data_IF_304856880547
#
_entry.id   IF_304856880547
#
_cell.length_a   1.000
_cell.length_b   1.000
_cell.length_c   1.000
_cell.angle_alpha   90.00
_cell.angle_beta   90.00
_cell.angle_gamma   90.00
#
_symmetry.space_group_name_H-M   'P 1'
#
loop_
_entity.id
_entity.type
_entity.pdbx_description
1 polymer ?
#
# COMPACT_ATOMS: atom_id res chain seq x y z
N UNK A 1 32.00 -49.39 14.12
CA UNK A 1 30.92 -48.49 14.64
C UNK A 1 31.31 -47.51 13.91
N UNK A 2 30.33 -46.94 13.01
CA UNK A 2 30.01 -46.47 12.41
C UNK A 2 29.23 -44.98 13.01
N UNK A 3 30.40 -44.02 13.25
CA UNK A 3 29.70 -42.95 13.66
C UNK A 3 29.17 -41.87 12.96
N UNK A 4 27.82 -41.97 13.06
CA UNK A 4 26.81 -41.13 12.03
C UNK A 4 27.36 -39.65 12.14
N UNK A 5 27.93 -38.83 10.98
CA UNK A 5 28.60 -37.56 11.09
C UNK A 5 27.38 -36.42 10.85
N UNK A 6 25.58 -37.57 10.76
CA UNK A 6 24.46 -36.43 10.99
C UNK A 6 23.85 -35.96 12.07
N UNK A 7 24.29 -36.11 12.92
CA UNK A 7 24.07 -35.52 14.30
C UNK A 7 24.74 -33.55 13.86
N UNK A 8 25.63 -33.75 13.94
CA UNK A 8 26.71 -32.95 13.62
C UNK A 8 26.65 -31.81 12.32
N UNK A 9 25.89 -32.65 11.39
CA UNK A 9 26.18 -31.55 10.61
C UNK A 9 24.20 -30.95 10.89
N UNK A 10 23.56 -31.33 11.04
CA UNK A 10 22.32 -31.08 12.15
C UNK A 10 22.63 -30.39 12.85
N UNK A 11 23.51 -29.93 13.45
CA UNK A 11 23.95 -28.63 14.64
C UNK A 11 24.49 -27.80 13.77
N UNK A 12 25.26 -27.77 12.68
CA UNK A 12 25.99 -26.84 11.82
C UNK A 12 25.23 -26.20 10.96
N UNK A 13 23.56 -26.91 10.87
CA UNK A 13 22.74 -25.96 9.49
C UNK A 13 22.00 -25.59 10.84
N UNK A 14 21.49 -25.88 11.95
CA UNK A 14 21.01 -24.79 12.86
C UNK A 14 21.37 -23.34 13.22
N UNK A 15 22.92 -23.62 12.95
CA UNK A 15 23.61 -22.32 13.52
C UNK A 15 23.51 -21.39 12.22
N UNK A 16 23.53 -21.51 11.35
CA UNK A 16 23.61 -20.71 9.97
C UNK A 16 22.00 -20.06 9.72
N UNK A 17 20.88 -20.28 10.49
CA UNK A 17 20.16 -19.35 9.77
C UNK A 17 19.68 -18.33 10.58
N UNK A 18 20.58 -17.61 10.73
CA UNK A 18 20.14 -16.15 11.28
C UNK A 18 20.64 -14.96 10.60
N UNK A 19 20.31 -15.18 9.20
CA UNK A 19 20.04 -13.57 8.08
C UNK A 19 19.88 -11.84 8.63
N UNK A 20 19.67 -11.18 8.66
CA UNK A 20 19.50 -9.78 8.98
C UNK A 20 18.66 -9.34 7.59
N UNK A 21 17.62 -9.48 7.78
CA UNK A 21 16.36 -9.01 6.59
C UNK A 21 15.70 -7.83 6.97
N UNK A 22 14.79 -7.44 5.68
CA UNK A 22 13.15 -6.29 6.30
C UNK A 22 12.41 -7.65 5.81
N UNK A 23 11.58 -7.48 6.50
CA UNK A 23 10.34 -8.22 7.02
C UNK A 23 9.37 -7.04 6.46
N UNK A 24 8.56 -7.10 5.38
CA UNK A 24 7.45 -6.40 4.85
C UNK A 24 5.85 -7.41 4.97
N UNK A 25 4.92 -6.72 4.98
CA UNK A 25 3.90 -8.31 4.61
C UNK A 25 3.97 -7.76 2.73
N UNK A 26 3.85 -8.97 2.07
CA UNK A 26 3.72 -9.27 0.88
C UNK A 26 2.52 -8.53 0.42
N UNK A 27 1.71 -8.06 0.67
CA UNK A 27 0.08 -7.85 0.64
C UNK A 27 -0.62 -6.84 1.97
N UNK A 28 -0.90 -5.75 1.48
CA UNK A 28 -1.79 -4.76 2.79
C UNK A 28 -2.92 -4.60 1.79
N UNK A 29 -4.37 -4.77 2.53
CA UNK A 29 -5.80 -3.90 2.26
C UNK A 29 -6.23 -2.73 2.37
N UNK A 30 -5.99 -1.82 2.49
CA UNK A 30 -6.52 -0.12 2.80
C UNK A 30 -8.33 -0.34 2.22
N UNK A 31 -8.50 0.27 2.73
CA UNK A 31 -10.42 0.41 2.51
C UNK A 31 -10.47 2.22 2.14
N UNK A 32 -10.82 2.37 1.00
CA UNK A 32 -11.06 3.91 0.56
C UNK A 32 -11.68 4.79 1.77
N UNK A 33 -10.88 5.82 2.25
CA UNK A 33 -11.55 6.82 3.14
C UNK A 33 -10.83 6.89 4.34
N UNK A 34 -10.25 5.46 4.73
CA UNK A 34 -9.57 4.63 6.15
C UNK A 34 -8.10 5.72 5.90
N UNK A 35 -7.50 5.13 7.03
CA UNK A 35 -6.15 4.98 6.96
C UNK A 35 -5.78 3.95 6.70
N UNK A 36 -4.45 3.81 6.12
CA UNK A 36 -3.87 2.19 5.81
C UNK A 36 -2.28 2.17 6.55
N UNK A 37 -2.06 1.51 6.85
CA UNK A 37 -0.45 1.40 7.60
C UNK A 37 -0.12 0.11 6.82
N UNK A 38 1.23 0.45 5.93
CA UNK A 38 2.18 -0.78 5.61
C UNK A 38 3.48 -1.07 5.96
N UNK A 39 3.20 -2.25 6.94
CA UNK A 39 4.51 -2.73 8.08
C UNK A 39 5.30 -2.61 7.37
N UNK A 40 6.46 -2.14 7.80
CA UNK A 40 7.77 -2.81 7.71
C UNK A 40 8.88 -2.75 8.62
N UNK A 41 9.49 -3.94 8.83
CA UNK A 41 10.00 -4.41 10.39
C UNK A 41 11.87 -4.26 9.72
N UNK A 42 12.85 -3.93 10.42
CA UNK A 42 14.14 -4.52 10.31
C UNK A 42 14.15 -5.59 11.24
N UNK A 43 14.52 -7.17 10.46
CA UNK A 43 15.11 -8.08 11.66
C UNK A 43 16.70 -8.17 11.93
N UNK A 44 17.01 -8.09 12.82
CA UNK A 44 18.28 -7.74 13.43
C UNK A 44 18.83 -9.43 13.38
N UNK A 45 19.47 -9.85 12.72
CA UNK A 45 20.55 -11.04 12.66
C UNK A 45 21.35 -11.25 13.96
N UNK A 46 22.52 -11.91 14.15
CA UNK A 46 23.38 -12.27 14.84
C UNK A 46 24.61 -11.18 14.90
N UNK A 47 24.89 -10.24 13.89
CA UNK A 47 25.57 -9.19 14.02
C UNK A 47 24.50 -7.54 14.23
N UNK A 48 25.34 -7.05 15.33
CA UNK A 48 24.34 -5.89 15.82
C UNK A 48 24.85 -4.83 14.22
N UNK A 49 23.96 -4.01 14.31
CA UNK A 49 23.67 -3.03 13.46
C UNK A 49 22.71 -1.60 14.62
N UNK A 50 22.68 -0.71 13.54
CA UNK A 50 22.14 0.28 14.01
C UNK A 50 21.60 0.63 12.30
N UNK A 51 20.12 1.01 12.68
CA UNK A 51 19.31 1.41 11.60
C UNK A 51 19.27 2.97 11.77
N UNK A 52 20.14 3.35 10.29
CA UNK A 52 20.47 4.81 10.47
C UNK A 52 19.43 5.86 9.58
N UNK A 53 18.76 5.01 8.58
CA UNK A 53 17.82 5.73 7.57
C UNK A 53 16.85 4.88 7.24
N UNK A 54 15.43 4.96 7.22
CA UNK A 54 14.39 4.53 6.44
C UNK A 54 13.66 5.21 5.41
N UNK A 55 13.09 4.48 4.18
CA UNK A 55 12.73 4.81 2.92
C UNK A 55 11.44 3.67 2.87
N UNK A 56 10.42 5.00 1.98
CA UNK A 56 9.72 4.39 1.34
C UNK A 56 9.68 5.44 -0.21
N UNK A 57 9.32 4.34 -1.54
CA UNK A 57 9.21 4.59 -2.70
C UNK A 57 8.32 3.84 -3.29
N UNK A 58 7.39 4.30 -4.19
CA UNK A 58 6.44 3.77 -5.10
C UNK A 58 6.58 3.30 -6.21
N UNK A 59 6.77 2.33 -6.39
CA UNK A 59 7.19 1.55 -7.91
C UNK A 59 6.10 1.76 -8.87
N UNK A 60 6.08 2.51 -9.79
CA UNK A 60 5.19 2.25 -11.09
C UNK A 60 4.90 1.16 -11.75
N UNK A 61 4.27 0.74 -12.55
CA UNK A 61 4.23 -0.36 -13.41
C UNK A 61 5.38 -0.32 -14.43
N UNK A 62 5.37 1.11 -14.85
CA UNK A 62 6.59 1.28 -15.42
C UNK A 62 7.87 0.63 -15.01
N UNK A 63 8.06 0.26 -13.84
CA UNK A 63 9.04 0.12 -13.20
C UNK A 63 10.24 1.16 -12.55
N UNK A 64 9.45 2.58 -12.68
CA UNK A 64 9.91 3.61 -11.98
C UNK A 64 9.71 4.31 -11.13
N UNK A 65 10.70 4.16 -9.95
CA UNK A 65 10.98 4.50 -8.48
C UNK A 65 10.37 5.95 -8.24
N UNK A 66 9.65 6.64 -7.25
CA UNK A 66 8.96 7.42 -6.99
C UNK A 66 9.01 7.81 -5.26
N UNK A 67 10.58 8.46 -5.12
CA UNK A 67 10.72 8.45 -3.33
C UNK A 67 9.22 9.47 -2.85
N UNK A 68 8.49 8.93 -1.68
CA UNK A 68 7.74 9.42 -0.93
C UNK A 68 7.82 9.76 0.39
N UNK A 69 8.70 9.34 0.81
CA UNK A 69 8.68 9.77 2.07
C UNK A 69 10.52 9.56 2.73
N UNK A 70 11.44 9.63 3.72
CA UNK A 70 12.63 8.89 3.97
C UNK A 70 12.64 9.73 5.17
N UNK A 71 12.94 9.00 6.50
CA UNK A 71 13.07 9.33 7.37
C UNK A 71 15.05 9.07 7.90
N UNK A 72 15.67 10.08 8.77
CA UNK A 72 17.07 9.87 8.97
C UNK A 72 16.75 10.13 10.68
N UNK A 73 18.04 9.65 11.21
CA UNK A 73 17.83 9.35 13.02
C UNK A 73 18.50 10.79 12.99
N UNK A 74 19.12 11.51 12.25
CA UNK A 74 19.96 12.80 12.82
C UNK A 74 18.77 13.49 12.25
N UNK A 75 18.58 13.88 10.73
CA UNK A 75 17.45 14.92 10.13
C UNK A 75 16.16 14.55 10.26
N UNK A 76 15.39 13.51 10.81
CA UNK A 76 14.53 13.29 10.77
C UNK A 76 13.78 13.26 10.20
N UNK A 77 12.11 13.46 9.38
CA UNK A 77 11.33 13.47 8.77
C UNK A 77 11.60 13.91 7.58
N UNK A 78 11.56 13.34 6.40
CA UNK A 78 11.60 14.50 4.81
C UNK A 78 10.56 13.67 4.13
N UNK A 79 9.74 14.43 3.49
CA UNK A 79 8.28 14.11 2.59
C UNK A 79 8.71 14.59 1.27
N UNK A 80 8.45 14.06 0.16
CA UNK A 80 8.91 14.29 -1.03
C UNK A 80 7.63 14.40 -1.97
N UNK A 81 8.22 15.02 -3.41
CA UNK A 81 6.61 15.54 -4.04
C UNK A 81 6.07 14.35 -4.88
N UNK A 82 5.00 13.70 -4.72
CA UNK A 82 4.52 12.35 -5.21
C UNK A 82 2.72 12.42 -4.62
N UNK A 83 2.07 11.37 -5.67
CA UNK A 83 1.09 11.66 -5.55
C UNK A 83 0.19 11.43 -3.93
N UNK A 84 0.64 11.02 -3.06
CA UNK A 84 0.49 10.89 -1.06
C UNK A 84 1.20 11.94 -0.36
N UNK A 85 1.40 13.23 -1.03
CA UNK A 85 1.96 14.25 -0.77
C UNK A 85 0.60 14.26 0.51
N UNK A 86 1.00 15.32 1.74
CA UNK A 86 0.48 15.50 2.83
C UNK A 86 -0.78 14.64 3.08
N UNK A 87 -0.85 13.23 3.22
CA UNK A 87 -1.18 12.29 3.23
C UNK A 87 -0.74 11.16 4.03
N UNK A 88 0.85 11.23 4.48
CA UNK A 88 1.58 10.03 4.42
C UNK A 88 2.26 10.60 5.82
N UNK A 89 2.74 9.70 6.77
CA UNK A 89 3.79 10.05 7.75
C UNK A 89 4.17 8.56 7.92
N UNK A 90 5.48 8.32 9.12
CA UNK A 90 6.27 6.83 9.25
C UNK A 90 6.26 7.17 10.54
N UNK A 91 5.89 6.04 11.10
CA UNK A 91 6.62 5.30 12.53
C UNK A 91 7.11 4.39 12.17
N UNK A 92 7.85 4.53 13.50
CA UNK A 92 8.89 3.60 13.07
C UNK A 92 9.97 3.25 11.53
N UNK A 93 9.51 2.35 11.29
CA UNK A 93 10.07 2.33 9.74
C UNK A 93 8.47 1.86 8.77
N UNK A 94 7.63 1.89 9.34
CA UNK A 94 6.38 1.69 8.44
C UNK A 94 5.58 2.87 8.11
N UNK A 95 4.80 2.67 6.97
CA UNK A 95 4.41 4.22 6.34
C UNK A 95 3.03 3.84 6.72
N UNK A 96 2.41 5.13 7.15
CA UNK A 96 0.96 5.49 7.68
C UNK A 96 0.38 6.25 6.04
N UNK A 97 -0.38 5.79 5.52
CA UNK A 97 -1.38 6.66 4.32
C UNK A 97 -2.47 6.95 4.87
N UNK A 98 -2.92 8.32 4.69
CA UNK A 98 -4.57 8.78 5.42
C UNK A 98 -5.32 8.73 4.18
N UNK A 99 -6.61 8.42 4.39
CA UNK A 99 -7.55 8.68 3.34
C UNK A 99 -7.11 8.41 2.20
N UNK A 100 -7.35 6.66 2.22
CA UNK A 100 -6.85 6.05 0.98
C UNK A 100 -7.70 6.24 -0.04
N UNK A 101 -7.27 6.06 -1.38
CA UNK A 101 -8.06 6.38 -2.57
C UNK A 101 -7.64 5.22 -3.04
N UNK A 102 -8.27 4.95 -4.43
CA UNK A 102 -8.41 3.59 -5.68
C UNK A 102 -6.86 4.05 -5.92
N UNK A 103 -6.41 4.94 -6.34
CA UNK A 103 -5.14 5.53 -7.06
C UNK A 103 -3.87 5.38 -6.21
N UNK A 104 -4.08 4.96 -4.94
CA UNK A 104 -2.90 4.54 -4.29
C UNK A 104 -2.66 2.95 -4.15
N UNK A 105 -3.29 2.18 -4.78
CA UNK A 105 -3.16 1.13 -5.26
C UNK A 105 -1.53 0.48 -5.94
N UNK A 106 -0.79 0.02 -5.41
CA UNK A 106 0.63 -0.33 -6.06
C UNK A 106 1.47 -0.84 -5.36
N UNK A 107 2.92 -1.25 -6.20
CA UNK A 107 3.65 -1.33 -5.17
C UNK A 107 4.76 -0.56 -4.28
N UNK A 108 4.55 -0.83 -3.16
CA UNK A 108 5.59 0.15 -2.34
C UNK A 108 6.91 -0.62 -1.89
N UNK A 109 8.17 -0.15 -1.92
CA UNK A 109 9.21 -0.22 -1.51
C UNK A 109 10.31 -0.33 -0.20
N UNK A 110 10.18 -0.84 0.75
CA UNK A 110 10.29 0.02 1.94
C UNK A 110 12.12 -0.40 1.94
N UNK A 111 13.03 0.65 2.07
CA UNK A 111 14.34 0.88 2.38
C UNK A 111 14.67 0.74 3.37
N UNK A 112 16.06 0.08 4.26
CA UNK A 112 16.40 0.55 5.70
C UNK A 112 17.51 0.03 5.63
N UNK A 113 18.31 1.10 5.50
CA UNK A 113 19.79 1.68 6.29
C UNK A 113 20.50 1.96 7.37
N UNK A 114 21.30 0.55 7.44
CA UNK A 114 21.79 0.31 8.52
C UNK A 114 23.53 0.14 8.56
N UNK A 115 24.56 0.74 9.60
CA UNK A 115 25.72 0.85 9.70
C UNK A 115 25.99 -0.73 10.56
N UNK A 116 27.13 -1.22 10.15
CA UNK A 116 27.79 -1.18 8.99
C UNK A 116 27.23 -1.99 8.27
N UNK A 117 26.05 -2.73 8.50
CA UNK A 117 25.51 -3.68 7.26
C UNK A 117 24.89 -3.74 5.92
N UNK A 118 25.17 -1.81 6.10
CA UNK A 118 24.25 -1.99 4.82
C UNK A 118 23.02 -1.18 4.61
N UNK A 119 22.75 -1.50 3.16
CA UNK A 119 21.14 -1.68 2.73
C UNK A 119 20.13 -2.74 2.38
N UNK A 120 18.88 -2.56 3.23
CA UNK A 120 17.70 -4.00 2.99
C UNK A 120 16.66 -3.16 2.05
N UNK A 121 15.78 -3.81 1.52
CA UNK A 121 15.14 -3.66 1.07
C UNK A 121 13.79 -4.76 1.17
N UNK A 122 12.47 -4.28 1.01
CA UNK A 122 11.66 -5.69 0.42
C UNK A 122 10.32 -4.75 0.00
N UNK A 123 9.61 -5.38 -0.38
CA UNK A 123 8.43 -4.70 -1.60
C UNK A 123 7.27 -5.06 -0.86
N UNK A 124 6.06 -4.25 -0.90
CA UNK A 124 4.80 -4.36 -0.09
C UNK A 124 3.72 -3.96 -1.53
N UNK A 125 2.58 -4.95 -1.43
CA UNK A 125 1.70 -4.88 -2.58
C UNK A 125 0.23 -3.86 -1.61
N UNK A 126 -0.07 -2.46 -2.10
CA UNK A 126 -1.39 -1.97 -1.37
C UNK A 126 -2.64 -2.69 -2.61
N UNK A 127 -3.59 -3.16 -1.99
CA UNK A 127 -4.96 -3.27 -2.39
C UNK A 127 -5.97 -2.31 -2.09
N UNK A 128 -6.74 -1.68 -2.58
CA UNK A 128 -7.62 -0.72 -2.15
C UNK A 128 -8.74 -1.29 -2.42
N UNK A 129 -9.70 -1.55 -1.47
CA UNK A 129 -11.50 -1.98 -1.56
C UNK A 129 -11.94 -1.08 -0.88
N UNK A 130 -13.42 -1.03 -1.03
CA UNK A 130 -14.24 -0.38 -0.88
C UNK A 130 -15.45 -1.10 0.23
N UNK A 131 -15.59 -0.15 1.47
CA UNK A 131 -16.58 -1.11 2.82
C UNK A 131 -17.87 -0.67 1.64
N UNK A 132 -18.52 -1.76 1.85
CA UNK A 132 -19.78 -2.03 1.54
C UNK A 132 -20.78 -1.67 3.04
N UNK A 133 -21.07 -0.76 3.39
CA UNK A 133 -21.83 -0.28 4.59
C UNK A 133 -23.01 -0.45 4.11
N UNK A 134 -23.65 -1.57 4.32
CA UNK A 134 -24.57 -2.17 4.72
C UNK A 134 -25.27 -1.96 5.85
N UNK A 135 -25.49 -0.56 5.84
CA UNK A 135 -26.76 -0.13 6.97
C UNK A 135 -27.66 -0.87 6.64
N UNK A 136 -28.09 -1.89 8.05
CA UNK A 136 -29.26 -2.10 7.83
C UNK A 136 -30.02 -0.75 8.73
N UNK A 137 -29.94 0.70 8.58
CA UNK A 137 -30.43 1.01 8.68
C UNK A 137 -32.04 1.89 7.77
N UNK A 138 -32.89 0.85 7.81
CA UNK A 138 -34.04 1.14 7.51
C UNK A 138 -34.45 2.83 6.96
N UNK A 139 -33.67 2.91 5.81
CA UNK A 139 -34.02 4.56 5.29
C UNK A 139 -33.54 4.70 3.89
N UNK A 140 -35.30 4.52 3.02
CA UNK A 140 -35.38 4.17 1.40
C UNK A 140 -34.32 5.26 0.76
N UNK A 141 -33.11 5.08 0.97
CA UNK A 141 -32.43 5.68 -0.49
C UNK A 141 -31.52 4.58 -1.53
N UNK A 142 -32.45 4.25 -2.76
CA UNK A 142 -31.79 3.65 -3.40
C UNK A 142 -31.01 4.46 -3.83
N UNK A 143 -29.75 3.41 -4.69
CA UNK A 143 -28.45 3.28 -5.14
C UNK A 143 -28.49 4.02 -6.69
N UNK A 144 -28.05 5.16 -6.97
CA UNK A 144 -27.51 5.68 -8.21
C UNK A 144 -27.15 4.86 -9.03
N UNK A 145 -27.75 4.66 -10.54
CA UNK A 145 -27.58 3.47 -11.54
C UNK A 145 -27.34 4.68 -12.76
N UNK A 146 -25.99 4.53 -13.25
CA UNK A 146 -25.76 5.13 -13.95
C UNK A 146 -25.34 4.08 -15.30
N UNK A 147 -26.14 4.43 -16.36
CA UNK A 147 -25.51 3.62 -17.40
C UNK A 147 -25.20 4.10 -18.93
N UNK A 148 -24.26 3.16 -19.37
CA UNK A 148 -24.09 3.75 -20.84
C UNK A 148 -24.64 2.59 -22.09
N UNK A 149 -25.32 3.76 -23.40
CA UNK A 149 -25.35 2.67 -24.24
C UNK A 149 -24.05 2.14 -24.84
N UNK A 150 -24.07 0.66 -24.91
CA UNK A 150 -23.10 0.31 -25.80
C UNK A 150 -23.70 -0.08 -27.22
N UNK A 151 -22.98 -0.59 -28.11
CA UNK A 151 -23.49 -1.49 -29.11
C UNK A 151 -24.25 -2.82 -29.01
N UNK A 152 -23.67 -3.59 -28.10
CA UNK A 152 -24.66 -4.79 -27.44
C UNK A 152 -24.92 -5.04 -26.11
N UNK A 153 -25.73 -3.72 -25.56
CA UNK A 153 -26.20 -3.31 -24.65
C UNK A 153 -26.01 -2.02 -23.87
N UNK A 154 -26.16 -2.46 -22.48
CA UNK A 154 -25.94 -1.20 -21.46
C UNK A 154 -25.40 -2.26 -20.52
N UNK A 155 -24.19 -1.19 -20.10
CA UNK A 155 -23.41 -0.78 -19.12
C UNK A 155 -23.79 -0.29 -18.08
N UNK A 156 -23.76 -0.65 -17.40
CA UNK A 156 -24.75 -0.50 -15.87
C UNK A 156 -22.92 -0.11 -14.74
N UNK A 157 -22.96 1.06 -14.22
CA UNK A 157 -22.01 1.39 -13.19
C UNK A 157 -23.02 1.64 -11.39
N UNK A 158 -22.96 0.86 -10.60
CA UNK A 158 -23.41 0.51 -9.68
C UNK A 158 -22.53 1.64 -9.12
N UNK A 159 -23.38 2.31 -8.45
CA UNK A 159 -22.30 3.72 -7.30
C UNK A 159 -23.05 2.92 -6.18
N UNK A 160 -21.81 2.38 -5.09
CA UNK A 160 -22.64 2.62 -3.37
C UNK A 160 -22.37 3.64 -2.83
N UNK A 161 -23.36 4.41 -2.41
CA UNK A 161 -23.20 5.71 -1.96
C UNK A 161 -22.00 6.01 -1.48
N UNK A 162 -21.65 7.50 -1.76
CA UNK A 162 -20.72 7.92 -1.16
C UNK A 162 -20.65 8.90 0.09
N UNK A 163 -19.96 8.90 0.62
CA UNK A 163 -20.26 10.39 2.17
C UNK A 163 -20.26 11.32 1.77
N UNK A 164 -21.25 11.98 2.18
CA UNK A 164 -21.35 13.46 2.24
C UNK A 164 -19.77 14.60 1.95
N UNK A 165 -19.03 14.99 1.38
CA UNK A 165 -18.35 15.94 1.71
C UNK A 165 -17.73 16.31 0.07
N UNK A 166 -18.10 15.48 -0.66
CA UNK A 166 -16.75 15.59 -2.18
C UNK A 166 -17.94 15.58 -3.12
N UNK A 167 -17.33 16.73 -4.17
CA UNK A 167 -18.41 17.27 -5.51
C UNK A 167 -17.90 15.72 -6.54
N UNK A 168 -19.04 15.50 -6.60
CA UNK A 168 -19.07 14.21 -7.58
C UNK A 168 -18.57 14.33 -9.03
N UNK A 169 -18.44 15.81 -9.42
CA UNK A 169 -18.05 15.61 -10.75
C UNK A 169 -16.37 15.61 -10.67
N UNK A 170 -15.74 15.73 -9.01
CA UNK A 170 -14.32 15.43 -8.89
C UNK A 170 -14.24 13.61 -9.09
N UNK A 171 -14.87 13.18 -8.83
CA UNK A 171 -14.93 11.72 -8.69
C UNK A 171 -15.19 11.09 -9.83
N UNK A 172 -15.98 11.72 -10.58
CA UNK A 172 -16.68 11.27 -11.96
C UNK A 172 -14.90 11.20 -12.74
N UNK A 173 -14.25 12.78 -12.89
CA UNK A 173 -12.77 13.33 -13.67
C UNK A 173 -12.14 12.08 -13.43
N UNK A 174 -11.78 11.52 -11.97
CA UNK A 174 -10.86 10.13 -11.88
C UNK A 174 -11.09 9.12 -12.42
N UNK A 175 -11.70 8.40 -13.14
CA UNK A 175 -12.10 7.70 -13.71
C UNK A 175 -12.27 7.95 -15.31
N UNK A 176 -12.48 9.23 -16.22
CA UNK A 176 -12.80 9.85 -16.98
C UNK A 176 -11.64 10.27 -18.08
N UNK A 177 -10.48 9.19 -18.47
CA UNK A 177 -9.31 9.58 -19.34
C UNK A 177 -10.21 9.41 -20.73
N UNK A 178 -10.88 9.85 -21.27
CA UNK A 178 -11.38 10.02 -22.98
C UNK A 178 -13.12 9.31 -22.90
N UNK A 179 -13.89 10.94 -23.51
CA UNK A 179 -15.55 11.00 -24.26
C UNK A 179 -16.50 9.96 -23.44
N UNK A 180 -16.98 10.84 -22.66
CA UNK A 180 -18.39 10.68 -21.90
C UNK A 180 -18.81 11.96 -21.67
N UNK A 181 -19.72 11.89 -22.54
CA UNK A 181 -20.70 13.48 -22.52
C UNK A 181 -22.46 13.31 -22.33
N UNK A 182 -22.52 12.14 -22.42
CA UNK A 182 -24.14 11.87 -22.16
C UNK A 182 -24.29 10.57 -21.00
N UNK A 183 -24.08 10.75 -19.75
CA UNK A 183 -24.70 9.96 -18.91
C UNK A 183 -25.67 10.05 -18.14
N UNK A 184 -27.27 8.98 -18.36
CA UNK A 184 -28.33 9.86 -17.99
C UNK A 184 -28.77 8.65 -16.71
N UNK A 185 -28.79 9.10 -15.90
CA UNK A 185 -29.70 8.48 -14.56
C UNK A 185 -30.75 7.66 -14.79
N UNK A 186 -31.17 6.43 -14.90
CA UNK A 186 -31.31 5.23 -15.37
C UNK A 186 -32.76 5.16 -13.72
N UNK A 187 -34.02 5.69 -13.87
CA UNK A 187 -35.30 5.59 -13.34
C UNK A 187 -35.60 3.83 -13.18
#
# INVERSE_FOLDING_TARGET
>A
MCTSLLPSLILFILTVFWAQKVEVLSQVTGYVGFDVTLPCRFIQGKESSNVTQSQWDFLSPDGNKTKIMVFNKQHGKGVHESHLKGRVDMDDQSLQIKNVAFSDAGSYICTINTFPLGSFHDTTQLHVQALLFLSLRSHSHHPLIYCKSVPNGLLMMIVPFYPKSKNLFSFLGQFLQSSWSTLEICC
#
